data_IF_782843339965
#
_entry.id   IF_782843339965
#
_cell.length_a   1.000
_cell.length_b   1.000
_cell.length_c   1.000
_cell.angle_alpha   90.00
_cell.angle_beta   90.00
_cell.angle_gamma   90.00
#
_symmetry.space_group_name_H-M   'P 1'
#
loop_
_entity.id
_entity.type
_entity.pdbx_description
1 polymer ?
#
# COMPACT_ATOMS: atom_id res chain seq x y z
N UNK A 1 -5.53 -39.33 -9.43
CA UNK A 1 -4.50 -37.50 -9.62
C UNK A 1 -5.55 -37.47 -8.84
N UNK A 2 -5.28 -37.13 -7.24
CA UNK A 2 -6.15 -36.24 -6.59
C UNK A 2 -5.68 -34.94 -6.23
N UNK A 3 -6.67 -33.69 -7.39
CA UNK A 3 -6.34 -32.46 -7.28
C UNK A 3 -7.03 -32.04 -5.99
N UNK A 4 -6.40 -31.08 -5.08
CA UNK A 4 -6.61 -31.26 -3.56
C UNK A 4 -8.19 -30.61 -3.35
N UNK A 5 -8.69 -31.82 -2.53
CA UNK A 5 -10.09 -31.75 -2.24
C UNK A 5 -10.18 -30.59 -1.33
N UNK A 6 -9.36 -29.46 -1.27
CA UNK A 6 -9.60 -28.31 -0.07
C UNK A 6 -10.41 -27.01 -1.56
N UNK A 7 -10.36 -27.35 -2.50
CA UNK A 7 -10.31 -26.54 -3.58
C UNK A 7 -11.92 -26.33 -3.89
N UNK A 8 -12.92 -27.33 -3.89
CA UNK A 8 -14.50 -27.87 -3.47
C UNK A 8 -15.13 -27.33 -3.04
N UNK A 9 -14.41 -26.06 -1.55
CA UNK A 9 -15.34 -25.28 -0.76
C UNK A 9 -14.66 -23.94 -0.61
N UNK A 10 -13.94 -23.92 -2.09
CA UNK A 10 -13.96 -21.94 -2.06
C UNK A 10 -15.11 -21.35 -2.10
N UNK A 11 -14.81 -19.92 -1.97
CA UNK A 11 -15.40 -19.00 -2.41
C UNK A 11 -15.81 -19.31 -4.11
N UNK A 12 -17.38 -18.81 -4.54
CA UNK A 12 -18.04 -19.16 -5.72
C UNK A 12 -17.38 -17.91 -6.58
N UNK A 13 -17.33 -18.26 -7.73
CA UNK A 13 -17.24 -16.88 -8.59
C UNK A 13 -18.71 -15.93 -8.47
N UNK A 14 -18.20 -14.61 -8.22
CA UNK A 14 -19.39 -13.85 -8.68
C UNK A 14 -18.63 -12.54 -8.76
N UNK A 15 -19.56 -11.46 -9.96
CA UNK A 15 -19.00 -10.15 -10.22
C UNK A 15 -18.40 -9.09 -8.39
N UNK A 16 -17.43 -9.15 -8.78
CA UNK A 16 -16.86 -8.01 -7.80
C UNK A 16 -16.52 -6.58 -8.35
N UNK A 17 -17.21 -5.70 -7.46
CA UNK A 17 -16.81 -4.36 -7.26
C UNK A 17 -15.98 -3.83 -6.31
N UNK A 18 -15.28 -2.66 -6.67
CA UNK A 18 -14.75 -2.55 -5.45
C UNK A 18 -14.10 -0.81 -6.15
N UNK A 19 -14.65 0.41 -5.15
CA UNK A 19 -14.07 1.94 -5.86
C UNK A 19 -13.13 2.15 -4.55
N UNK A 20 -11.93 2.11 -4.51
CA UNK A 20 -11.02 2.52 -3.63
C UNK A 20 -10.22 3.85 -3.99
N UNK A 21 -10.19 4.30 -3.03
CA UNK A 21 -9.84 6.09 -3.37
C UNK A 21 -8.61 6.04 -1.88
N UNK A 22 -7.72 6.78 -2.28
CA UNK A 22 -6.65 7.14 -1.11
C UNK A 22 -5.80 8.55 -1.00
N UNK A 23 -5.68 9.03 -0.52
CA UNK A 23 -5.07 10.35 -0.40
C UNK A 23 -3.66 10.51 0.47
N UNK A 24 -2.95 10.81 -0.16
CA UNK A 24 -1.56 10.90 0.59
C UNK A 24 -1.12 12.59 0.98
N UNK A 25 -0.34 12.50 2.26
CA UNK A 25 0.22 13.78 2.20
C UNK A 25 1.41 13.54 2.74
N UNK A 26 2.66 14.43 2.06
CA UNK A 26 4.40 14.57 2.84
C UNK A 26 3.76 15.89 4.24
N UNK A 27 4.41 15.05 5.47
CA UNK A 27 3.93 15.65 6.75
C UNK A 27 5.47 16.67 6.55
N UNK A 28 6.66 16.10 5.99
CA UNK A 28 7.68 16.85 6.35
C UNK A 28 8.49 16.09 5.05
N UNK A 29 9.83 17.05 4.95
CA UNK A 29 11.35 16.33 3.96
C UNK A 29 12.02 17.65 4.59
N UNK A 30 13.27 17.11 4.88
CA UNK A 30 14.41 17.89 5.19
C UNK A 30 15.73 17.19 4.45
N UNK A 31 16.34 17.75 4.14
CA UNK A 31 17.56 17.52 4.34
C UNK A 31 18.31 17.69 5.41
N UNK A 32 19.60 16.77 5.79
CA UNK A 32 20.31 17.19 6.71
C UNK A 32 21.85 17.60 6.77
N UNK A 33 22.47 16.56 6.17
CA UNK A 33 23.76 16.90 5.39
C UNK A 33 23.89 16.83 3.78
N UNK A 34 24.39 17.96 2.75
CA UNK A 34 23.92 17.73 1.52
C UNK A 34 22.70 17.33 1.03
N UNK A 35 23.11 16.23 0.16
CA UNK A 35 22.21 15.08 -0.21
C UNK A 35 21.49 14.22 0.82
N UNK A 36 21.75 14.21 1.84
CA UNK A 36 21.44 13.52 3.15
C UNK A 36 20.28 13.79 3.71
N UNK A 37 18.84 13.17 3.58
CA UNK A 37 17.96 13.79 4.60
C UNK A 37 16.70 12.38 4.48
N UNK A 38 15.75 13.21 5.12
CA UNK A 38 14.60 12.41 5.19
C UNK A 38 13.41 13.01 5.11
N UNK A 39 12.38 11.96 4.42
CA UNK A 39 11.01 12.60 4.72
C UNK A 39 9.78 11.27 5.50
N UNK A 40 8.67 11.94 5.65
CA UNK A 40 7.60 11.41 5.99
C UNK A 40 6.64 11.52 5.15
N UNK A 41 5.39 10.85 5.12
CA UNK A 41 4.73 10.85 4.00
C UNK A 41 3.19 9.63 4.59
N UNK A 42 2.16 10.75 5.35
CA UNK A 42 0.85 9.64 5.74
C UNK A 42 -0.18 9.69 4.55
N UNK A 43 -1.29 8.73 5.17
CA UNK A 43 -1.80 8.52 4.14
C UNK A 43 -3.62 8.79 4.79
N UNK A 44 -4.58 8.63 4.08
CA UNK A 44 -6.23 8.41 4.29
C UNK A 44 -6.59 7.62 3.03
N UNK A 45 -7.67 6.82 3.20
CA UNK A 45 -7.87 6.20 2.26
C UNK A 45 -9.11 4.87 3.21
N UNK A 46 -9.77 4.06 1.67
CA UNK A 46 -10.51 3.24 2.16
C UNK A 46 -11.22 2.26 0.87
N UNK A 47 -12.59 1.97 0.98
CA UNK A 47 -12.71 1.07 -0.25
C UNK A 47 -14.08 0.54 0.14
N UNK A 48 -14.82 0.59 -0.89
CA UNK A 48 -16.27 0.57 -0.79
C UNK A 48 -17.04 -0.29 -2.05
N UNK A 49 -17.80 -1.83 -1.80
CA UNK A 49 -17.75 -2.75 -2.77
C UNK A 49 -17.96 -3.83 -2.13
N UNK A 50 -18.21 -4.35 -2.94
CA UNK A 50 -18.41 -6.26 -2.66
C UNK A 50 -17.65 -7.11 -2.15
N UNK A 51 -16.59 -6.55 -3.21
CA UNK A 51 -15.80 -7.18 -2.63
C UNK A 51 -14.49 -6.77 -1.02
N UNK A 52 -14.81 -5.87 -1.32
CA UNK A 52 -13.92 -5.07 0.10
C UNK A 52 -14.58 -3.73 0.75
N UNK A 53 -15.10 -3.49 2.17
CA UNK A 53 -15.78 -2.69 2.29
C UNK A 53 -14.58 -2.19 3.76
N UNK A 54 -13.56 -1.18 3.46
CA UNK A 54 -12.82 -0.45 4.88
C UNK A 54 -12.07 0.65 4.69
N UNK A 55 -11.47 1.00 5.69
CA UNK A 55 -11.12 2.33 6.16
C UNK A 55 -9.49 2.00 6.46
N UNK A 56 -8.33 2.60 6.20
CA UNK A 56 -7.12 2.72 5.97
C UNK A 56 -6.63 4.17 6.49
N UNK A 57 -5.33 4.01 7.57
CA UNK A 57 -4.49 5.29 7.29
C UNK A 57 -3.10 4.68 7.94
N UNK A 58 -1.87 5.57 7.78
CA UNK A 58 -0.82 4.84 7.68
C UNK A 58 0.28 6.19 7.42
N UNK A 59 1.50 5.25 7.56
CA UNK A 59 2.44 6.64 7.45
C UNK A 59 3.89 5.95 7.14
N UNK A 60 4.14 6.34 6.21
CA UNK A 60 5.98 6.14 5.50
C UNK A 60 6.55 7.16 5.93
N UNK A 61 7.88 6.73 6.16
CA UNK A 61 9.46 7.52 6.58
C UNK A 61 10.31 6.80 5.86
N UNK A 62 11.20 7.72 5.24
CA UNK A 62 12.24 7.48 4.78
C UNK A 62 13.98 8.16 5.08
N UNK A 63 14.84 7.47 4.95
CA UNK A 63 15.94 8.11 5.40
C UNK A 63 17.37 7.63 4.07
N UNK A 64 17.97 8.22 3.66
CA UNK A 64 18.75 8.45 2.86
C UNK A 64 19.49 9.62 1.90
N UNK A 65 20.39 9.11 1.08
CA UNK A 65 21.06 10.02 0.29
C UNK A 65 20.26 10.22 -1.43
N UNK A 66 19.95 11.40 -1.64
CA UNK A 66 18.84 11.56 -2.77
C UNK A 66 17.41 10.65 -2.65
N UNK A 67 16.85 11.06 -1.77
CA UNK A 67 15.60 10.44 -1.94
C UNK A 67 14.77 11.22 -2.66
N UNK A 68 14.33 9.99 -3.79
CA UNK A 68 12.93 10.42 -4.64
C UNK A 68 11.45 11.56 -4.63
N UNK A 69 11.28 12.33 -5.65
CA UNK A 69 10.50 13.24 -5.23
C UNK A 69 9.05 12.58 -5.56
N UNK A 70 8.42 11.75 -4.56
CA UNK A 70 7.69 10.29 -5.18
C UNK A 70 6.62 10.12 -3.76
N UNK A 71 5.91 9.83 -3.44
CA UNK A 71 5.04 9.43 -1.96
C UNK A 71 5.27 7.80 -1.91
N UNK A 72 6.03 7.29 -2.12
CA UNK A 72 6.58 6.53 -1.14
C UNK A 72 6.40 5.22 -1.74
N UNK A 73 7.03 4.19 -1.09
CA UNK A 73 7.03 2.77 -1.16
C UNK A 73 5.56 2.32 -1.38
N UNK A 74 5.34 1.12 -2.39
CA UNK A 74 3.84 0.59 -2.50
C UNK A 74 4.25 -0.37 -1.44
N UNK A 75 2.77 -0.45 -0.56
CA UNK A 75 2.67 -1.82 0.08
C UNK A 75 1.75 -2.89 -1.08
N UNK A 76 1.68 -4.25 -0.41
CA UNK A 76 0.56 -4.58 -1.09
C UNK A 76 -0.74 -4.22 -0.98
N UNK A 77 -1.59 -3.37 -1.29
CA UNK A 77 -2.98 -3.29 -1.60
C UNK A 77 -3.62 -2.75 -2.03
N UNK A 78 -4.68 -2.68 -1.98
CA UNK A 78 -5.95 -2.23 -3.42
C UNK A 78 -5.77 -0.36 -3.02
N UNK A 79 -5.67 -0.13 -4.17
CA UNK A 79 -4.99 1.46 -4.42
C UNK A 79 -3.75 2.04 -4.00
N UNK A 80 -3.03 0.76 -4.03
CA UNK A 80 -1.70 1.09 -3.74
C UNK A 80 -0.89 1.97 -5.24
N UNK A 81 -0.14 2.90 -4.90
CA UNK A 81 0.30 3.75 -6.37
C UNK A 81 1.43 3.57 -6.68
N UNK A 82 1.76 3.76 -7.28
CA UNK A 82 3.25 3.71 -8.49
C UNK A 82 4.10 5.00 -8.01
N UNK A 83 5.34 4.91 -7.61
CA UNK A 83 6.08 5.91 -7.07
C UNK A 83 6.34 6.67 -8.53
N UNK A 84 5.28 7.55 -8.77
CA UNK A 84 5.39 8.56 -10.01
C UNK A 84 6.15 9.99 -9.93
N UNK A 85 7.04 10.38 -9.72
CA UNK A 85 7.57 11.30 -9.73
C UNK A 85 6.72 12.65 -9.49
N UNK A 86 6.61 13.34 -8.62
CA UNK A 86 5.96 14.17 -8.28
C UNK A 86 6.81 15.75 -8.20
N UNK A 87 7.80 15.92 -8.80
CA UNK A 87 8.54 17.05 -9.37
C UNK A 87 9.40 16.78 -10.25
N UNK A 88 9.68 18.17 -10.98
CA UNK A 88 10.79 17.89 -12.48
C UNK A 88 12.25 17.72 -11.62
N UNK A 89 12.57 18.09 -10.38
CA UNK A 89 13.48 17.87 -9.15
C UNK A 89 13.56 16.59 -9.07
N UNK A 90 13.04 15.94 -9.38
CA UNK A 90 13.03 14.23 -8.82
C UNK A 90 14.52 13.78 -9.69
N UNK A 91 15.50 13.43 -9.08
CA UNK A 91 16.61 12.28 -9.03
C UNK A 91 16.31 12.21 -10.39
N UNK A 92 15.54 10.78 -10.55
CA UNK A 92 15.53 10.35 -11.72
C UNK A 92 14.99 11.07 -12.67
N UNK A 93 14.69 12.42 -12.83
CA UNK A 93 14.89 13.56 -14.12
C UNK A 93 15.70 14.06 -14.59
N UNK A 94 16.78 14.04 -13.30
CA UNK A 94 18.17 14.91 -14.19
C UNK A 94 19.02 14.32 -14.96
N UNK A 95 19.81 14.88 -15.81
CA UNK A 95 20.56 14.25 -16.75
C UNK A 95 21.81 13.62 -16.37
N UNK A 96 22.49 14.06 -15.24
CA UNK A 96 23.28 12.59 -14.68
C UNK A 96 22.61 12.22 -13.49
N UNK A 97 21.92 11.31 -13.44
CA UNK A 97 20.83 10.14 -12.31
C UNK A 97 21.90 10.31 -11.54
N UNK A 98 21.62 10.65 -10.33
CA UNK A 98 22.79 10.82 -9.29
C UNK A 98 22.28 9.29 -8.19
N UNK A 99 23.11 8.67 -7.89
CA UNK A 99 23.03 7.55 -7.08
C UNK A 99 22.38 8.24 -5.90
N UNK A 100 21.41 7.51 -5.44
CA UNK A 100 20.49 7.64 -4.74
C UNK A 100 20.15 6.42 -3.62
N UNK A 101 20.16 6.36 -2.29
CA UNK A 101 19.95 4.92 -1.39
C UNK A 101 19.16 5.16 -0.10
N UNK A 102 18.01 4.73 -0.24
CA UNK A 102 17.50 5.20 1.32
C UNK A 102 16.87 4.29 1.55
N UNK A 103 16.56 4.14 3.42
CA UNK A 103 15.62 2.69 4.14
C UNK A 103 14.29 3.63 3.99
N UNK A 104 13.48 2.60 4.09
CA UNK A 104 12.17 2.90 4.28
C UNK A 104 11.45 2.39 5.13
N UNK A 105 10.49 3.01 5.93
CA UNK A 105 9.79 1.72 6.92
C UNK A 105 8.32 2.29 6.81
N UNK A 106 7.36 1.22 6.58
CA UNK A 106 5.98 1.47 6.29
C UNK A 106 5.05 1.34 7.53
N UNK A 107 3.75 1.41 7.83
CA UNK A 107 3.05 1.27 8.67
C UNK A 107 1.46 1.67 8.29
N UNK A 108 0.37 0.21 8.22
CA UNK A 108 -0.97 0.86 7.35
C UNK A 108 -1.83 -0.18 8.57
N UNK A 109 -2.47 0.92 8.83
CA UNK A 109 -3.57 0.21 9.85
C UNK A 109 -5.27 0.19 9.41
N UNK A 110 -5.53 -0.51 9.38
CA UNK A 110 -7.34 -0.96 8.68
C UNK A 110 -8.39 -1.37 9.61
N UNK A 111 -9.57 -0.50 9.50
CA UNK A 111 -10.79 -0.85 10.17
C UNK A 111 -11.46 -2.04 8.51
N UNK A 112 -11.69 -3.22 8.94
CA UNK A 112 -12.37 -4.03 7.72
C UNK A 112 -13.66 -4.12 8.35
N UNK A 113 -14.59 -3.42 7.37
CA UNK A 113 -16.15 -3.72 7.78
C UNK A 113 -16.36 -5.36 6.85
N UNK A 114 -16.24 -5.33 5.76
CA UNK A 114 -16.50 -6.10 4.64
C UNK A 114 -14.83 -6.69 3.66
N UNK A 115 -15.13 -8.09 3.69
CA UNK A 115 -13.71 -8.69 3.22
C UNK A 115 -14.85 -10.33 2.54
N UNK A 116 -14.77 -10.02 1.37
CA UNK A 116 -15.76 -11.69 0.71
C UNK A 116 -14.56 -12.37 0.63
N UNK A 117 -13.44 -12.71 1.14
CA UNK A 117 -12.22 -14.22 0.97
C UNK A 117 -12.96 -14.33 2.58
N UNK A 118 -13.25 -13.59 3.37
CA UNK A 118 -13.26 -13.81 4.61
C UNK A 118 -15.17 -14.52 5.37
N UNK A 119 -16.11 -13.38 4.56
CA UNK A 119 -17.15 -13.40 4.64
C UNK A 119 -18.22 -14.13 3.73
N UNK A 120 -17.13 -14.55 2.61
CA UNK A 120 -17.99 -15.27 1.83
C UNK A 120 -18.64 -14.27 0.79
N UNK A 121 -19.38 -15.03 -0.34
CA UNK A 121 -19.97 -14.59 -1.72
C UNK A 121 -20.93 -13.46 -1.07
N UNK A 122 -21.74 -12.39 -1.97
CA UNK A 122 -22.40 -11.32 -1.57
C UNK A 122 -23.61 -12.11 -2.01
N UNK A 123 -23.48 -12.49 -3.40
CA UNK A 123 -24.85 -12.88 -3.95
C UNK A 123 -25.21 -14.31 -3.79
N UNK A 124 -24.58 -15.33 -3.11
CA UNK A 124 -24.64 -16.84 -3.16
C UNK A 124 -24.24 -17.29 -1.62
N UNK A 125 -24.83 -17.95 -1.37
CA UNK A 125 -24.45 -18.68 0.27
C UNK A 125 -23.05 -19.15 -0.30
N UNK A 126 -22.02 -19.30 0.41
CA UNK A 126 -20.22 -19.86 0.50
C UNK A 126 -20.16 -20.09 2.30
N UNK A 127 -19.26 -20.36 2.07
CA UNK A 127 -18.53 -20.49 4.13
C UNK A 127 -17.88 -19.11 4.47
N UNK A 128 -18.17 -19.24 5.60
CA UNK A 128 -17.38 -17.55 6.02
C UNK A 128 -16.42 -17.82 7.42
N UNK A 129 -15.68 -16.99 7.66
CA UNK A 129 -15.10 -17.52 8.75
C UNK A 129 -14.98 -15.93 9.54
N UNK A 130 -14.99 -16.22 11.53
CA UNK A 130 -14.61 -14.95 11.67
C UNK A 130 -13.47 -14.33 11.39
N UNK A 131 -13.93 -12.73 10.98
CA UNK A 131 -12.72 -11.86 11.05
C UNK A 131 -12.40 -10.87 11.74
N UNK A 132 -11.06 -10.65 12.12
CA UNK A 132 -10.53 -9.52 12.75
C UNK A 132 -11.07 -8.16 12.09
N UNK A 133 -11.78 -6.91 12.70
CA UNK A 133 -12.02 -5.81 12.40
C UNK A 133 -11.14 -4.77 12.03
N UNK A 134 -10.23 -5.06 13.24
CA UNK A 134 -8.26 -4.21 13.01
C UNK A 134 -7.55 -4.74 12.76
N UNK A 135 -6.93 -4.55 11.58
CA UNK A 135 -5.36 -5.23 11.12
C UNK A 135 -4.37 -4.02 10.82
N UNK A 136 -3.31 -4.43 11.58
CA UNK A 136 -2.35 -3.59 11.05
C UNK A 136 -1.36 -4.37 10.24
N UNK A 137 -0.43 -3.51 9.49
CA UNK A 137 0.83 -3.96 8.27
C UNK A 137 1.91 -3.17 8.67
N UNK A 138 3.56 -4.07 8.44
CA UNK A 138 4.32 -3.03 8.36
C UNK A 138 5.31 -3.69 7.99
N UNK A 139 6.14 -2.95 7.40
CA UNK A 139 7.25 -3.35 5.84
C UNK A 139 8.32 -2.11 5.96
N UNK A 140 9.50 -2.75 5.48
CA UNK A 140 10.38 -2.01 5.80
C UNK A 140 11.65 -2.50 4.64
N UNK A 141 12.85 -1.46 3.96
CA UNK A 141 13.07 -1.83 3.06
C UNK A 141 14.26 -0.56 2.29
N UNK A 142 14.92 -1.03 1.68
CA UNK A 142 16.04 -0.25 1.06
C UNK A 142 15.87 0.23 -0.18
N UNK A 143 15.99 1.28 -0.60
CA UNK A 143 15.26 1.48 -2.62
C UNK A 143 16.85 2.18 -2.69
N UNK A 144 17.45 1.91 -4.43
CA UNK A 144 18.83 2.34 -4.44
C UNK A 144 18.39 2.93 -6.05
N UNK A 145 18.61 4.14 -6.57
CA UNK A 145 18.29 4.92 -8.08
C UNK A 145 20.49 4.29 -8.21
N UNK A 146 20.30 3.78 -9.37
CA UNK A 146 21.58 3.49 -9.94
C UNK A 146 21.21 4.79 -11.37
#
# INVERSE_FOLDING_TARGET
MNAGLHWDNQIKNEPGLAVVYERKWRLLRKSLLGRFGFDAITHLGGALGNVYTYANTGMEARLGWNIPIDFGASLIRPGSDTNAPASERDPRFTHHQPFGLNLFACFDGRGVLHNMFLDGNTFTNSYSVDKKYFVADFAWGVSMII
#
